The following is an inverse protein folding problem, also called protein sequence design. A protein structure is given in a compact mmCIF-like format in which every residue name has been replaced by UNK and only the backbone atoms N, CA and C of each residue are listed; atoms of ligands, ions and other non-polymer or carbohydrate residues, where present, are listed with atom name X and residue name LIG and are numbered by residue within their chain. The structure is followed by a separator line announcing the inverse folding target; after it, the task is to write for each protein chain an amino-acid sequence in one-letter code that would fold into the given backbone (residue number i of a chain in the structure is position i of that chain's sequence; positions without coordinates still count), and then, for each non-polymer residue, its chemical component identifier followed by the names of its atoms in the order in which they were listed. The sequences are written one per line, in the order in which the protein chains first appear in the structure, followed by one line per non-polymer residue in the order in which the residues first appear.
data_IF_670958100250
#
_entry.id   IF_670958100250
#
_cell.length_a   1.000
_cell.length_b   1.000
_cell.length_c   1.000
_cell.angle_alpha   90.00
_cell.angle_beta   90.00
_cell.angle_gamma   90.00
#
_symmetry.space_group_name_H-M   'P 1'
#
loop_
_entity.id
_entity.type
_entity.pdbx_description
1 polymer ?
#
# COMPACT_ATOMS: atom_id res chain seq x y z
N UNK A 1 10.00 3.32 17.63
CA UNK A 1 9.20 3.15 16.32
C UNK A 1 10.44 2.39 15.38
N UNK A 2 10.12 0.13 15.86
CA UNK A 2 10.84 0.25 15.04
C UNK A 2 10.04 -0.45 13.63
N UNK A 3 11.34 -0.47 12.78
CA UNK A 3 11.55 -1.07 11.14
C UNK A 3 11.08 -2.62 11.28
N UNK A 4 10.17 -3.49 10.62
CA UNK A 4 9.82 -4.62 10.93
C UNK A 4 9.59 -5.13 9.73
N UNK A 5 10.61 -6.38 9.10
CA UNK A 5 10.41 -6.38 7.83
C UNK A 5 10.03 -8.60 8.01
N UNK A 6 9.28 -8.35 7.15
CA UNK A 6 9.28 -9.98 7.10
C UNK A 6 8.87 -10.90 5.82
N UNK A 7 9.71 -12.24 5.74
CA UNK A 7 9.30 -12.66 4.54
C UNK A 7 8.66 -13.73 4.33
N UNK A 8 7.81 -14.00 3.59
CA UNK A 8 6.91 -15.41 3.81
C UNK A 8 6.88 -16.26 2.03
N UNK A 9 6.68 -17.39 2.04
CA UNK A 9 5.84 -17.83 0.74
C UNK A 9 4.46 -17.19 0.52
N UNK A 10 4.20 -17.11 -0.95
CA UNK A 10 2.52 -16.42 -0.90
C UNK A 10 2.26 -17.79 -2.18
N UNK A 11 1.86 -18.75 -1.47
CA UNK A 11 1.68 -20.30 -2.71
C UNK A 11 2.80 -20.57 -2.93
N UNK A 12 2.40 -21.12 -4.33
CA UNK A 12 3.63 -21.87 -4.62
C UNK A 12 4.63 -21.36 -5.49
N UNK A 13 4.31 -20.08 -6.10
CA UNK A 13 5.35 -19.54 -6.90
C UNK A 13 5.81 -17.98 -6.51
N UNK A 14 4.91 -17.58 -5.43
CA UNK A 14 5.11 -16.20 -5.36
C UNK A 14 5.90 -15.93 -3.88
N UNK A 15 6.62 -14.91 -3.33
CA UNK A 15 7.10 -14.29 -2.48
C UNK A 15 6.32 -13.16 -1.78
N UNK A 16 5.94 -12.83 -0.46
CA UNK A 16 5.46 -11.83 -0.19
C UNK A 16 6.50 -11.22 0.89
N UNK A 17 6.63 -10.11 0.95
CA UNK A 17 7.74 -9.35 1.51
C UNK A 17 6.18 -7.82 2.03
N UNK A 18 6.35 -8.39 3.29
CA UNK A 18 5.82 -7.22 4.55
C UNK A 18 6.49 -6.12 5.28
N UNK A 19 6.71 -4.91 5.10
CA UNK A 19 7.28 -3.99 5.92
C UNK A 19 6.63 -3.44 6.27
N UNK A 20 6.97 -3.16 7.75
CA UNK A 20 6.02 -1.91 8.26
C UNK A 20 7.03 -0.76 8.80
N UNK A 21 6.45 0.35 8.04
CA UNK A 21 7.37 1.57 8.16
C UNK A 21 6.46 2.19 9.42
N UNK A 22 7.27 3.07 10.19
CA UNK A 22 6.33 3.86 11.08
C UNK A 22 5.88 5.21 10.70
N UNK A 23 5.06 5.27 10.56
CA UNK A 23 4.39 6.74 9.90
C UNK A 23 4.53 7.54 11.06
N UNK A 24 5.23 8.62 10.13
CA UNK A 24 5.15 9.82 11.29
C UNK A 24 4.36 10.74 11.63
N UNK A 25 3.58 11.09 12.91
CA UNK A 25 2.62 11.63 13.35
C UNK A 25 2.67 13.28 13.00
N UNK A 26 1.46 13.96 12.02
CA UNK A 26 1.57 15.43 11.55
C UNK A 26 2.47 15.65 10.18
N UNK A 27 3.42 14.59 9.85
CA UNK A 27 3.71 14.64 8.52
C UNK A 27 3.14 14.26 7.39
N UNK A 28 2.52 15.11 6.05
CA UNK A 28 1.41 14.67 5.52
C UNK A 28 2.41 14.37 4.35
N UNK A 29 3.96 13.86 4.22
CA UNK A 29 4.43 13.00 3.62
C UNK A 29 5.45 12.08 4.26
N UNK A 30 5.76 10.75 4.03
CA UNK A 30 6.74 9.78 4.72
C UNK A 30 7.02 9.08 3.25
N UNK A 31 8.37 9.34 3.20
CA UNK A 31 9.33 8.35 2.69
C UNK A 31 10.27 7.24 2.85
N UNK A 32 10.38 6.53 2.54
CA UNK A 32 10.94 5.21 2.80
C UNK A 32 12.12 4.59 1.57
N UNK A 33 13.39 4.35 2.17
CA UNK A 33 14.01 3.42 1.38
C UNK A 33 14.35 2.15 1.96
N UNK A 34 14.40 1.36 0.26
CA UNK A 34 13.97 -0.23 0.42
C UNK A 34 15.03 -0.68 -0.30
N UNK A 35 15.80 -1.76 0.15
CA UNK A 35 17.21 -2.34 -0.76
C UNK A 35 16.92 -3.35 -0.38
N UNK A 36 16.73 -4.48 -1.84
CA UNK A 36 16.15 -5.95 -1.89
C UNK A 36 17.54 -6.35 -2.41
N UNK A 37 18.61 -7.64 -2.04
CA UNK A 37 18.96 -8.39 -2.81
C UNK A 37 18.13 -9.96 -2.75
N UNK A 38 18.01 -10.28 -4.53
CA UNK A 38 17.21 -11.63 -4.34
C UNK A 38 18.40 -12.51 -5.04
N UNK A 39 18.99 -13.59 -4.78
CA UNK A 39 19.61 -14.41 -5.28
C UNK A 39 18.82 -15.73 -5.73
N UNK A 40 18.81 -15.96 -7.46
CA UNK A 40 17.68 -17.15 -7.91
C UNK A 40 18.33 -17.98 -8.10
N UNK A 41 17.99 -19.19 -7.86
CA UNK A 41 18.81 -20.65 -8.73
C UNK A 41 18.46 -20.45 -10.50
N UNK A 42 19.44 -21.23 -11.07
CA UNK A 42 19.47 -20.71 -11.90
C UNK A 42 18.16 -21.74 -12.95
N UNK A 43 17.80 -22.56 -12.45
CA UNK A 43 16.43 -23.18 -12.52
C UNK A 43 15.06 -22.47 -12.47
N UNK A 44 15.25 -21.24 -11.84
CA UNK A 44 14.45 -20.45 -12.14
C UNK A 44 14.46 -19.85 -13.51
N UNK A 45 15.65 -20.05 -14.43
CA UNK A 45 15.54 -19.50 -15.74
C UNK A 45 15.10 -17.90 -15.62
N UNK A 46 15.61 -17.29 -15.07
CA UNK A 46 15.31 -15.52 -14.98
C UNK A 46 16.61 -14.53 -15.97
N UNK A 47 15.86 -14.51 -16.95
CA UNK A 47 16.67 -14.04 -18.04
C UNK A 47 15.69 -12.39 -18.25
N UNK A 48 16.46 -11.56 -19.35
CA UNK A 48 15.58 -10.38 -19.74
C UNK A 48 14.86 -10.95 -20.46
N UNK A 49 14.78 -11.64 -21.47
CA UNK A 49 13.30 -11.91 -22.07
C UNK A 49 12.44 -12.91 -21.71
N UNK A 50 12.80 -13.68 -20.08
CA UNK A 50 11.42 -13.92 -19.57
C UNK A 50 10.67 -13.23 -18.44
N UNK A 51 11.39 -12.52 -17.34
CA UNK A 51 10.81 -11.75 -16.02
C UNK A 51 12.68 -10.66 -16.19
N UNK A 52 12.81 -10.03 -17.48
CA UNK A 52 13.42 -8.95 -17.04
C UNK A 52 13.04 -7.89 -15.79
N UNK A 53 13.78 -6.52 -15.82
CA UNK A 53 13.94 -5.31 -14.98
C UNK A 53 12.22 -5.12 -14.89
N UNK A 54 11.53 -4.62 -16.34
CA UNK A 54 10.27 -3.99 -16.55
C UNK A 54 9.34 -4.77 -15.75
N UNK A 55 9.56 -6.43 -16.09
CA UNK A 55 8.44 -7.10 -15.85
C UNK A 55 8.31 -7.16 -13.82
N UNK A 56 9.93 -6.76 -13.46
CA UNK A 56 9.57 -6.99 -12.29
C UNK A 56 9.08 -5.86 -11.69
N UNK A 57 9.78 -4.95 -12.05
CA UNK A 57 8.98 -3.25 -11.53
C UNK A 57 7.10 -3.41 -11.93
N UNK A 58 6.49 -3.61 -13.04
CA UNK A 58 5.41 -3.66 -13.27
C UNK A 58 4.65 -4.95 -12.35
N UNK A 59 5.37 -5.66 -12.07
CA UNK A 59 4.87 -6.75 -10.80
C UNK A 59 4.79 -6.18 -9.42
N UNK A 60 6.00 -5.33 -9.13
CA UNK A 60 6.55 -4.84 -7.87
C UNK A 60 4.72 -4.19 -7.51
N UNK A 61 4.75 -3.30 -8.62
CA UNK A 61 3.73 -1.79 -8.59
C UNK A 61 2.34 -2.56 -8.81
N UNK A 62 2.16 -3.83 -9.44
CA UNK A 62 1.09 -4.53 -9.30
C UNK A 62 0.16 -5.01 -8.02
N UNK A 63 1.01 -5.61 -7.43
CA UNK A 63 0.56 -6.50 -6.36
C UNK A 63 1.38 -6.09 -4.73
N UNK A 64 1.68 -4.37 -5.01
CA UNK A 64 1.92 -3.86 -3.87
C UNK A 64 0.59 -3.44 -3.38
N UNK A 65 0.59 -3.59 -2.04
CA UNK A 65 -1.05 -2.94 -1.34
C UNK A 65 -0.52 -2.27 0.20
N UNK A 66 -0.99 -1.13 0.28
CA UNK A 66 -1.05 -0.29 1.72
C UNK A 66 -1.89 -1.00 2.30
N UNK A 67 -1.77 -1.21 3.75
CA UNK A 67 -2.33 -1.43 5.07
C UNK A 67 -2.95 0.04 4.90
N UNK A 68 -4.69 0.09 5.09
CA UNK A 68 -4.93 1.48 5.62
C UNK A 68 -5.29 1.39 7.17
N UNK A 69 -4.48 2.35 7.80
CA UNK A 69 -4.98 2.51 9.24
C UNK A 69 -6.12 2.32 9.44
N UNK A 70 -6.34 1.53 10.87
CA UNK A 70 -7.66 1.46 11.09
C UNK A 70 -7.96 3.04 11.84
N UNK A 71 -9.88 3.36 11.30
CA UNK A 71 -9.81 3.71 11.91
C UNK A 71 -11.28 3.68 12.77
N UNK A 72 -10.88 4.66 13.65
CA UNK A 72 -12.26 4.68 15.49
C UNK A 72 -13.02 5.19 14.75
N UNK A 73 -14.59 4.37 14.92
CA UNK A 73 -16.13 4.78 14.63
C UNK A 73 -16.08 6.64 15.26
N UNK A 74 -15.89 6.14 16.22
CA UNK A 74 -15.80 8.06 17.03
C UNK A 74 -15.06 8.93 15.75
N UNK A 75 -13.85 8.52 15.48
CA UNK A 75 -13.50 9.36 14.25
C UNK A 75 -14.38 9.43 12.75
N UNK A 76 -15.36 8.73 12.74
CA UNK A 76 -15.97 8.64 11.56
C UNK A 76 -17.10 9.58 11.58
N UNK A 77 -17.68 9.91 12.71
CA UNK A 77 -18.74 10.91 13.24
C UNK A 77 -18.65 12.44 13.41
N UNK A 78 -17.27 12.52 13.33
CA UNK A 78 -16.52 13.74 14.23
C UNK A 78 -16.78 14.72 12.61
N UNK A 79 -17.72 15.60 13.10
CA UNK A 79 -17.81 16.71 12.03
C UNK A 79 -16.68 17.53 11.76
N UNK A 80 -15.57 17.76 12.68
CA UNK A 80 -14.27 18.35 12.49
C UNK A 80 -13.44 18.19 11.60
N UNK A 81 -13.77 16.61 11.62
CA UNK A 81 -12.94 15.35 11.26
C UNK A 81 -12.50 15.67 9.43
N UNK A 82 -12.56 16.45 8.66
CA UNK A 82 -11.77 16.54 7.05
C UNK A 82 -11.79 15.34 6.12
N UNK A 83 -10.87 14.08 7.24
CA UNK A 83 -10.51 13.09 6.44
C UNK A 83 -11.79 11.57 7.33
N UNK A 84 -12.81 12.05 7.89
CA UNK A 84 -13.69 11.40 7.31
C UNK A 84 -14.44 11.07 6.59
N UNK A 85 -14.39 9.48 6.01
CA UNK A 85 -15.50 9.37 4.63
C UNK A 85 -16.88 9.99 4.95
N UNK A 86 -17.66 10.02 5.98
CA UNK A 86 -18.78 10.54 6.20
C UNK A 86 -19.06 11.82 6.06
N UNK A 87 -17.75 12.58 6.70
CA UNK A 87 -17.91 14.42 6.64
C UNK A 87 -17.88 14.61 4.47
N UNK A 88 -16.76 13.60 4.48
CA UNK A 88 -16.44 13.91 3.14
C UNK A 88 -18.36 13.78 1.89
N UNK A 89 -18.48 12.49 2.32
CA UNK A 89 -19.93 12.01 1.48
C UNK A 89 -20.87 13.11 1.88
N UNK A 90 -21.22 13.41 3.02
CA UNK A 90 -22.13 14.16 3.32
C UNK A 90 -21.84 15.61 2.73
N UNK A 91 -20.78 16.42 2.85
CA UNK A 91 -20.49 17.32 1.69
C UNK A 91 -20.97 17.22 0.31
N UNK A 92 -20.69 16.30 -0.29
CA UNK A 92 -20.91 15.99 -1.59
C UNK A 92 -22.09 15.84 -1.68
N UNK A 93 -23.00 14.85 -1.07
CA UNK A 93 -24.30 15.06 -1.02
C UNK A 93 -24.99 16.87 -1.28
N UNK A 94 -24.55 17.35 -0.22
CA UNK A 94 -25.18 18.12 -0.22
C UNK A 94 -25.22 19.28 -1.48
N UNK A 95 -24.15 19.06 -2.16
CA UNK A 95 -23.32 19.98 -2.89
C UNK A 95 -24.23 18.94 -4.54
N UNK A 96 -24.43 18.13 -4.38
CA UNK A 96 -24.82 17.32 -5.60
C UNK A 96 -26.13 17.68 -5.98
N UNK A 97 -26.61 18.11 -7.79
CA UNK A 97 -28.00 18.66 -7.76
C UNK A 97 -28.44 17.24 -8.10
N UNK A 98 -30.19 17.30 -7.43
CA UNK A 98 -30.62 15.94 -7.59
C UNK A 98 -30.74 16.30 -9.29
N UNK A 99 -30.65 15.55 -10.40
CA UNK A 99 -31.48 15.39 -11.40
C UNK A 99 -32.74 15.13 -11.72
N UNK A 100 -33.54 15.53 -11.05
CA UNK A 100 -34.78 15.49 -11.83
C UNK A 100 -35.36 16.26 -13.02
#
# INVERSE_FOLDING_TARGET
MEYHCRIRNHGRQQLELEVDYPLVPNQPKTAYSLEALLFTPASMNITKSRYGVEAFFNNLVTYTRYTVAPMPLALLIDPDNDKSPLTRITRRLDTTPILT
#
